data_IF_771858612672
#
_entry.id   IF_771858612672
#
_cell.length_a   1.000
_cell.length_b   1.000
_cell.length_c   1.000
_cell.angle_alpha   90.00
_cell.angle_beta   90.00
_cell.angle_gamma   90.00
#
_symmetry.space_group_name_H-M   'P 1'
#
loop_
_entity.id
_entity.type
_entity.pdbx_description
1 polymer ?
#
# COMPACT_ATOMS: atom_id res chain seq x y z
N UNK A 1 23.04 -14.60 -56.96
CA UNK A 1 24.01 -13.92 -55.87
C UNK A 1 23.44 -13.23 -55.29
N UNK A 2 22.86 -13.33 -53.90
CA UNK A 2 22.32 -12.43 -53.12
C UNK A 2 23.24 -11.49 -52.04
N UNK A 3 23.37 -10.51 -52.13
CA UNK A 3 24.57 -10.02 -51.10
C UNK A 3 23.77 -10.12 -49.52
N UNK A 4 24.57 -11.01 -48.56
CA UNK A 4 24.95 -11.14 -47.21
C UNK A 4 25.10 -9.69 -46.55
N UNK A 5 23.62 -9.01 -45.68
CA UNK A 5 23.71 -8.07 -44.80
C UNK A 5 25.07 -8.41 -43.44
N UNK A 6 25.80 -7.99 -43.47
CA UNK A 6 26.68 -7.58 -42.27
C UNK A 6 25.96 -7.84 -41.02
N UNK A 7 26.01 -9.23 -40.68
CA UNK A 7 25.89 -9.25 -38.94
C UNK A 7 27.27 -8.35 -38.24
N UNK A 8 26.03 -7.89 -37.27
CA UNK A 8 26.89 -7.27 -36.09
C UNK A 8 27.30 -8.00 -34.84
N UNK A 9 28.36 -8.76 -35.08
CA UNK A 9 28.84 -9.51 -34.10
C UNK A 9 30.28 -8.86 -33.55
N UNK A 10 30.07 -8.39 -32.27
CA UNK A 10 31.69 -7.86 -31.62
C UNK A 10 31.31 -6.56 -30.63
N UNK A 11 31.25 -7.24 -29.52
CA UNK A 11 31.02 -6.16 -28.65
C UNK A 11 32.82 -5.51 -28.58
N UNK A 12 32.32 -4.72 -29.20
CA UNK A 12 33.90 -3.41 -28.71
C UNK A 12 33.30 -2.52 -27.90
N UNK A 13 34.00 -2.35 -26.51
CA UNK A 13 33.91 -1.53 -25.40
C UNK A 13 34.08 0.01 -26.28
N UNK A 14 32.70 0.15 -26.56
CA UNK A 14 32.29 1.71 -26.37
C UNK A 14 32.28 2.58 -25.08
N UNK A 15 33.54 2.91 -24.79
CA UNK A 15 34.06 3.93 -23.68
C UNK A 15 32.81 5.13 -23.90
N UNK A 16 32.22 5.58 -23.28
CA UNK A 16 31.26 6.91 -22.70
C UNK A 16 30.27 7.21 -22.93
N UNK A 17 28.79 6.52 -23.02
CA UNK A 17 27.72 6.57 -22.96
C UNK A 17 27.22 6.02 -21.94
N UNK A 18 27.04 6.53 -20.67
CA UNK A 18 25.96 5.98 -19.96
C UNK A 18 24.77 5.65 -20.42
N UNK A 19 24.15 4.59 -19.68
CA UNK A 19 23.01 4.12 -20.17
C UNK A 19 22.30 4.90 -19.16
N UNK A 20 21.08 5.85 -20.05
CA UNK A 20 20.01 6.43 -19.32
C UNK A 20 18.81 5.69 -18.55
N UNK A 21 18.54 5.29 -19.62
CA UNK A 21 16.81 4.41 -19.50
C UNK A 21 17.09 2.89 -19.43
N UNK A 22 16.41 2.28 -18.70
CA UNK A 22 16.27 0.39 -18.94
C UNK A 22 15.11 0.23 -18.96
N UNK A 23 14.51 -0.48 -19.98
CA UNK A 23 13.34 -1.13 -20.36
C UNK A 23 13.05 -1.85 -20.23
N UNK A 24 12.29 -2.77 -18.96
CA UNK A 24 12.27 -3.89 -18.31
C UNK A 24 11.05 -4.64 -19.14
N UNK A 25 11.58 -6.10 -19.67
CA UNK A 25 9.90 -6.51 -19.99
C UNK A 25 10.11 -7.70 -19.42
N UNK A 26 8.95 -7.66 -18.55
CA UNK A 26 8.99 -9.00 -17.72
C UNK A 26 7.77 -10.06 -18.44
N UNK A 27 8.40 -11.52 -18.88
CA UNK A 27 8.17 -11.98 -19.92
C UNK A 27 7.59 -13.29 -19.32
N UNK A 28 6.61 -14.05 -19.39
CA UNK A 28 6.50 -15.42 -19.09
C UNK A 28 5.41 -16.21 -20.20
N UNK A 29 5.87 -17.02 -21.07
CA UNK A 29 5.19 -17.54 -22.07
C UNK A 29 4.54 -16.64 -23.06
N UNK A 30 5.71 -15.39 -23.64
CA UNK A 30 5.07 -14.48 -25.03
C UNK A 30 6.42 -14.76 -26.41
N UNK A 31 6.47 -15.78 -26.30
CA UNK A 31 7.42 -16.02 -27.47
C UNK A 31 6.52 -15.68 -28.92
N UNK A 32 5.22 -15.68 -28.80
CA UNK A 32 4.62 -15.20 -29.80
C UNK A 32 4.44 -13.71 -30.52
N UNK A 33 4.58 -12.51 -29.01
CA UNK A 33 5.16 -11.54 -29.25
C UNK A 33 6.20 -11.03 -29.25
N UNK A 34 7.00 -11.41 -28.35
CA UNK A 34 8.18 -11.15 -27.90
C UNK A 34 9.05 -10.55 -29.42
N UNK A 35 9.46 -11.20 -30.19
CA UNK A 35 10.06 -10.75 -31.43
C UNK A 35 9.86 -9.36 -31.93
N UNK A 36 8.34 -9.17 -32.12
CA UNK A 36 7.94 -7.84 -32.72
C UNK A 36 8.09 -6.95 -31.51
N UNK A 37 8.03 -7.19 -30.64
CA UNK A 37 8.19 -5.82 -29.10
C UNK A 37 9.53 -6.04 -29.55
N UNK A 38 10.64 -6.74 -29.58
CA UNK A 38 12.34 -6.66 -29.29
C UNK A 38 12.94 -5.96 -30.70
N UNK A 39 12.04 -6.21 -31.58
CA UNK A 39 12.21 -5.41 -33.08
C UNK A 39 11.98 -4.03 -33.19
N UNK A 40 10.19 -3.72 -32.55
CA UNK A 40 10.14 -2.25 -32.75
C UNK A 40 11.26 -1.54 -32.04
N UNK A 41 11.87 -2.39 -30.77
CA UNK A 41 12.33 -1.30 -29.55
C UNK A 41 13.69 -0.99 -30.17
N UNK A 42 14.35 -2.20 -30.85
CA UNK A 42 15.69 -1.90 -31.28
C UNK A 42 15.79 -1.05 -32.31
N UNK A 43 14.77 -0.31 -33.22
CA UNK A 43 14.08 0.24 -34.25
C UNK A 43 14.12 1.86 -33.50
N UNK A 44 13.75 2.08 -32.38
CA UNK A 44 13.12 3.38 -32.10
C UNK A 44 13.90 3.50 -30.81
N UNK A 45 14.60 2.99 -30.24
CA UNK A 45 15.58 3.37 -29.11
C UNK A 45 16.73 3.05 -29.17
N UNK A 46 17.47 4.34 -29.12
CA UNK A 46 19.19 4.89 -29.27
C UNK A 46 20.01 4.14 -28.22
N UNK A 47 21.31 4.41 -28.58
CA UNK A 47 22.04 3.51 -27.47
C UNK A 47 22.64 4.37 -25.60
N UNK A 48 21.50 4.67 -25.49
CA UNK A 48 20.65 5.92 -24.32
C UNK A 48 20.21 4.41 -23.41
N UNK A 49 19.13 3.78 -24.05
CA UNK A 49 18.56 2.91 -24.10
C UNK A 49 19.06 1.56 -23.95
N UNK A 50 19.02 0.59 -22.57
CA UNK A 50 18.83 -0.67 -22.29
C UNK A 50 17.58 -1.46 -22.45
N UNK A 51 17.39 -2.48 -23.25
CA UNK A 51 16.49 -3.15 -23.07
C UNK A 51 16.76 -4.71 -22.36
N UNK A 52 15.97 -4.53 -21.11
CA UNK A 52 15.94 -5.75 -19.99
C UNK A 52 15.06 -6.61 -20.36
N UNK A 53 15.03 -8.10 -21.04
CA UNK A 53 13.79 -9.07 -20.64
C UNK A 53 14.09 -9.91 -19.51
N UNK A 54 13.08 -9.80 -18.40
CA UNK A 54 13.39 -10.77 -17.16
C UNK A 54 12.21 -11.85 -17.75
N UNK A 55 12.87 -13.27 -18.09
CA UNK A 55 12.47 -14.65 -18.24
C UNK A 55 11.59 -15.04 -17.14
N UNK A 56 10.40 -14.96 -16.99
CA UNK A 56 10.14 -15.53 -15.62
C UNK A 56 9.76 -17.26 -15.55
N UNK A 57 10.38 -18.12 -15.57
CA UNK A 57 10.70 -19.50 -16.49
C UNK A 57 9.90 -19.92 -17.40
N UNK A 58 9.54 -19.18 -18.32
CA UNK A 58 9.30 -19.92 -19.51
C UNK A 58 8.96 -21.24 -19.72
N UNK A 59 7.98 -22.17 -19.57
CA UNK A 59 8.07 -23.32 -21.10
C UNK A 59 7.61 -23.29 -22.25
N UNK A 60 7.67 -21.93 -22.98
CA UNK A 60 7.64 -22.05 -24.31
C UNK A 60 9.12 -21.83 -24.97
N UNK A 61 9.14 -21.12 -26.31
CA UNK A 61 10.86 -20.63 -26.93
C UNK A 61 10.77 -19.15 -26.38
N UNK A 62 10.45 -18.46 -25.51
CA UNK A 62 10.26 -17.25 -24.82
C UNK A 62 11.62 -16.62 -24.61
N UNK A 63 12.51 -17.52 -24.20
CA UNK A 63 13.84 -17.60 -23.40
C UNK A 63 15.03 -17.82 -24.59
N UNK A 64 14.34 -18.36 -25.44
CA UNK A 64 15.34 -18.45 -26.97
C UNK A 64 15.15 -17.60 -27.81
N UNK A 65 14.29 -16.75 -27.94
CA UNK A 65 14.01 -15.53 -28.51
C UNK A 65 14.40 -14.11 -27.90
N UNK A 66 14.69 -13.94 -26.48
CA UNK A 66 15.59 -13.65 -26.11
C UNK A 66 16.94 -13.27 -25.98
N UNK A 67 17.46 -14.45 -25.64
CA UNK A 67 18.62 -14.79 -26.32
C UNK A 67 19.56 -14.76 -27.17
N UNK A 68 18.56 -14.75 -28.51
CA UNK A 68 19.04 -13.90 -30.03
C UNK A 68 18.43 -12.93 -30.05
N UNK A 69 17.99 -12.18 -29.23
CA UNK A 69 17.11 -10.62 -29.44
C UNK A 69 18.39 -9.37 -28.91
N UNK A 70 18.17 -8.66 -29.56
CA UNK A 70 18.73 -7.28 -29.38
C UNK A 70 17.97 -6.69 -27.81
N UNK A 71 18.37 -7.57 -26.97
CA UNK A 71 18.16 -7.49 -25.57
C UNK A 71 19.10 -8.15 -24.60
N UNK A 72 19.00 -7.77 -23.25
CA UNK A 72 19.77 -8.36 -22.22
C UNK A 72 18.93 -9.54 -21.40
N UNK A 73 19.40 -10.55 -21.43
CA UNK A 73 18.40 -11.97 -20.34
C UNK A 73 18.69 -11.80 -19.00
N UNK A 74 17.54 -11.64 -18.06
CA UNK A 74 17.50 -12.47 -16.77
C UNK A 74 16.78 -13.31 -17.12
N UNK A 75 17.19 -14.98 -16.58
CA UNK A 75 16.11 -15.75 -16.21
C UNK A 75 15.92 -16.71 -15.17
N UNK A 76 14.80 -16.51 -14.41
CA UNK A 76 14.50 -17.47 -13.23
C UNK A 76 14.39 -18.99 -13.60
N UNK A 77 14.82 -19.74 -12.73
CA UNK A 77 15.00 -21.29 -13.14
C UNK A 77 13.31 -21.75 -13.26
N UNK A 78 12.29 -20.89 -12.46
CA UNK A 78 10.82 -21.49 -12.69
C UNK A 78 10.06 -20.57 -12.24
N UNK A 79 8.67 -20.43 -12.78
CA UNK A 79 7.81 -18.98 -12.67
C UNK A 79 7.64 -18.46 -10.98
N UNK A 80 7.80 -17.38 -11.22
CA UNK A 80 7.74 -16.86 -9.59
C UNK A 80 6.76 -15.48 -9.36
N UNK A 81 6.43 -15.13 -10.45
CA UNK A 81 5.27 -14.67 -10.73
C UNK A 81 5.64 -13.25 -11.13
N UNK A 82 4.33 -11.80 -11.77
CA UNK A 82 5.24 -11.14 -12.20
C UNK A 82 5.57 -9.78 -11.49
N UNK A 83 5.50 -9.87 -10.70
CA UNK A 83 5.84 -9.24 -9.39
C UNK A 83 7.61 -9.42 -9.62
N UNK A 84 7.54 -10.26 -9.24
CA UNK A 84 9.19 -10.74 -9.01
C UNK A 84 10.15 -10.30 -9.96
N UNK A 85 9.49 -10.43 -11.15
CA UNK A 85 10.29 -10.28 -12.35
C UNK A 85 10.53 -9.31 -12.54
N UNK A 86 9.32 -8.27 -12.33
CA UNK A 86 9.75 -6.52 -12.18
C UNK A 86 10.88 -6.23 -11.78
N UNK A 87 10.79 -6.84 -9.93
CA UNK A 87 11.58 -6.33 -8.82
C UNK A 87 13.06 -6.51 -9.34
N UNK A 88 13.45 -8.16 -10.03
CA UNK A 88 14.36 -8.45 -10.56
C UNK A 88 14.79 -7.34 -11.54
N UNK A 89 14.16 -7.08 -12.84
CA UNK A 89 13.95 -6.36 -13.52
C UNK A 89 15.10 -4.73 -12.89
N UNK A 90 13.88 -4.54 -12.36
CA UNK A 90 14.68 -2.92 -11.02
C UNK A 90 16.06 -3.10 -10.53
N UNK A 91 16.44 -4.48 -9.69
CA UNK A 91 17.66 -4.45 -9.53
C UNK A 91 18.72 -4.57 -10.35
N UNK A 92 18.28 -5.29 -11.63
CA UNK A 92 19.44 -5.73 -12.70
C UNK A 92 19.62 -4.72 -13.56
N UNK A 93 18.67 -3.48 -13.68
CA UNK A 93 18.94 -2.57 -14.36
C UNK A 93 20.09 -1.19 -14.50
N UNK A 94 20.64 -0.79 -15.06
CA UNK A 94 21.85 0.45 -14.99
C UNK A 94 21.11 1.63 -15.62
N UNK A 95 20.17 1.77 -16.19
CA UNK A 95 19.47 2.70 -16.54
C UNK A 95 19.49 3.92 -15.05
N UNK A 96 19.43 5.19 -14.85
CA UNK A 96 18.52 6.09 -13.97
C UNK A 96 17.45 5.81 -13.92
N UNK A 97 16.77 5.85 -15.40
CA UNK A 97 15.32 5.74 -15.04
C UNK A 97 14.77 4.42 -15.40
N UNK A 98 13.93 3.52 -14.72
CA UNK A 98 13.37 2.45 -15.13
C UNK A 98 11.91 2.57 -15.66
N UNK A 99 11.46 1.87 -17.15
CA UNK A 99 10.53 2.00 -17.59
C UNK A 99 9.85 -0.13 -17.66
N UNK A 100 8.71 -0.13 -17.20
CA UNK A 100 8.18 -1.21 -17.26
C UNK A 100 6.86 -1.45 -18.14
N UNK A 101 7.49 -2.51 -18.72
CA UNK A 101 6.52 -2.71 -20.29
C UNK A 101 5.83 -3.89 -20.05
N UNK A 102 4.77 -4.27 -20.68
CA UNK A 102 4.37 -5.89 -20.96
C UNK A 102 5.08 -6.51 -22.20
N UNK A 103 5.46 -7.82 -22.07
CA UNK A 103 5.79 -7.95 -23.56
C UNK A 103 4.91 -8.78 -24.42
N UNK A 104 3.76 -8.50 -24.24
CA UNK A 104 2.53 -9.08 -25.10
C UNK A 104 1.88 -8.44 -25.95
N UNK A 105 3.01 -6.98 -26.35
CA UNK A 105 2.46 -6.17 -27.84
C UNK A 105 1.03 -4.97 -27.48
N UNK A 106 0.77 -5.32 -26.12
CA UNK A 106 -0.48 -4.54 -25.86
C UNK A 106 -0.22 -2.91 -25.53
N UNK A 107 1.15 -2.55 -25.67
CA UNK A 107 1.69 -1.43 -25.50
C UNK A 107 2.13 -0.30 -26.24
N UNK A 108 1.95 0.48 -26.64
CA UNK A 108 2.72 1.21 -27.74
C UNK A 108 4.24 1.66 -27.63
N UNK A 109 5.19 1.44 -28.27
CA UNK A 109 6.65 2.12 -27.69
C UNK A 109 7.34 3.31 -28.27
N UNK A 110 6.32 3.64 -28.55
CA UNK A 110 6.16 5.13 -29.24
C UNK A 110 6.30 5.77 -28.36
N UNK A 111 5.05 5.35 -26.87
CA UNK A 111 4.99 5.50 -25.52
C UNK A 111 6.01 5.93 -24.81
N UNK A 112 7.19 5.11 -24.71
CA UNK A 112 7.96 5.10 -24.38
C UNK A 112 8.87 6.86 -24.09
N UNK A 113 9.14 7.45 -25.45
CA UNK A 113 9.80 8.80 -25.45
C UNK A 113 9.02 9.91 -24.38
N UNK A 114 7.38 9.81 -24.72
CA UNK A 114 7.05 10.52 -24.27
C UNK A 114 6.82 10.52 -22.34
N UNK A 115 7.07 8.97 -22.32
CA UNK A 115 7.09 8.56 -20.47
C UNK A 115 8.56 9.07 -20.21
N UNK A 116 9.57 8.84 -20.44
CA UNK A 116 10.83 9.57 -20.43
C UNK A 116 10.99 10.60 -20.13
N UNK A 117 10.70 11.71 -21.10
CA UNK A 117 10.52 13.28 -21.20
C UNK A 117 9.70 13.79 -19.59
N UNK A 118 8.16 12.94 -19.30
CA UNK A 118 7.72 13.66 -18.47
C UNK A 118 8.29 12.87 -17.08
N UNK A 119 9.47 12.29 -17.06
CA UNK A 119 10.04 11.24 -16.00
C UNK A 119 11.46 12.65 -15.61
N UNK A 120 11.24 13.68 -16.49
CA UNK A 120 12.17 14.80 -16.12
C UNK A 120 11.41 15.63 -14.65
N UNK A 121 10.67 15.76 -14.58
CA UNK A 121 9.72 16.45 -13.67
C UNK A 121 9.09 15.74 -13.06
N UNK A 122 8.68 14.33 -12.89
CA UNK A 122 7.73 13.61 -12.12
C UNK A 122 8.74 12.22 -11.79
N UNK A 123 8.77 12.13 -10.55
CA UNK A 123 8.80 10.62 -9.77
C UNK A 123 8.12 9.92 -10.45
N UNK A 124 6.77 9.73 -10.75
CA UNK A 124 6.28 8.35 -11.58
C UNK A 124 5.88 8.35 -12.53
N UNK A 125 5.34 8.14 -13.48
CA UNK A 125 4.81 8.64 -15.25
C UNK A 125 4.31 7.59 -15.43
N UNK A 126 2.98 7.15 -15.66
CA UNK A 126 1.85 5.97 -16.46
C UNK A 126 1.01 6.34 -17.64
N UNK A 127 1.49 5.08 -18.15
CA UNK A 127 0.14 5.76 -19.28
C UNK A 127 -1.11 5.09 -19.05
N UNK A 128 -1.67 5.79 -19.22
CA UNK A 128 -3.26 5.53 -18.93
C UNK A 128 -3.93 5.10 -20.24
N UNK A 129 -4.34 3.85 -19.96
CA UNK A 129 -4.89 3.01 -21.39
C UNK A 129 -6.40 3.98 -21.49
N UNK A 130 -6.44 4.47 -22.71
CA UNK A 130 -7.55 5.03 -23.44
C UNK A 130 -8.61 3.61 -23.79
N UNK A 131 -9.53 3.42 -22.64
CA UNK A 131 -10.49 2.61 -22.51
C UNK A 131 -11.71 3.02 -23.69
N UNK A 132 -11.84 2.56 -24.89
CA UNK A 132 -13.13 2.97 -25.55
C UNK A 132 -14.16 1.74 -25.21
N UNK A 133 -14.96 2.52 -24.24
CA UNK A 133 -16.04 2.48 -23.50
C UNK A 133 -16.85 0.54 -24.32
N UNK A 134 -16.60 0.63 -25.53
CA UNK A 134 -17.37 -0.03 -26.60
C UNK A 134 -16.77 -1.60 -26.61
N UNK A 135 -15.56 -1.56 -26.57
CA UNK A 135 -14.58 -2.89 -26.12
C UNK A 135 -14.37 -3.65 -25.32
N UNK A 136 -14.81 -3.36 -24.00
CA UNK A 136 -14.66 -4.27 -22.76
C UNK A 136 -15.95 -4.81 -22.57
N UNK A 137 -15.75 -6.16 -21.95
CA UNK A 137 -16.48 -7.15 -21.45
C UNK A 137 -17.08 -6.01 -20.15
N UNK A 138 -18.70 -6.02 -20.32
CA UNK A 138 -19.26 -5.26 -18.59
C UNK A 138 -19.36 -5.87 -17.56
N UNK A 139 -18.65 -7.10 -17.28
CA UNK A 139 -17.83 -7.60 -16.00
C UNK A 139 -16.83 -7.38 -15.88
N UNK A 140 -15.70 -6.96 -16.74
CA UNK A 140 -14.44 -6.17 -16.42
C UNK A 140 -14.55 -4.51 -16.24
N UNK A 141 -15.40 -4.26 -16.66
CA UNK A 141 -15.87 -3.03 -16.68
C UNK A 141 -16.22 -2.55 -15.18
N UNK A 142 -17.81 -3.01 -14.73
CA UNK A 142 -17.93 -3.05 -13.13
C UNK A 142 -16.50 -3.42 -11.73
N UNK A 143 -15.84 -4.18 -12.33
CA UNK A 143 -14.33 -4.45 -11.80
C UNK A 143 -13.50 -3.60 -11.55
N UNK A 144 -13.21 -2.88 -12.76
CA UNK A 144 -12.42 -1.49 -12.87
C UNK A 144 -12.78 -0.40 -12.59
N UNK A 145 -14.79 -0.30 -12.45
CA UNK A 145 -15.01 1.20 -11.73
C UNK A 145 -14.51 0.23 -10.05
N UNK A 146 -15.23 -0.64 -9.45
CA UNK A 146 -15.06 -1.11 -8.01
C UNK A 146 -14.15 -1.04 -7.56
N UNK A 147 -13.09 -1.30 -8.47
CA UNK A 147 -11.65 -1.24 -7.87
C UNK A 147 -10.49 0.47 -8.22
N UNK A 148 -11.34 1.27 -9.23
CA UNK A 148 -11.01 2.67 -9.16
C UNK A 148 -11.57 3.50 -7.66
N UNK A 149 -13.09 3.16 -7.79
CA UNK A 149 -13.58 3.47 -6.72
C UNK A 149 -13.38 3.26 -5.17
N UNK A 150 -12.58 2.15 -5.20
CA UNK A 150 -11.84 1.70 -3.44
C UNK A 150 -10.23 2.38 -3.85
N UNK A 151 -9.92 2.61 -4.71
CA UNK A 151 -8.67 3.26 -4.58
C UNK A 151 -8.76 4.99 -4.61
N UNK A 152 -9.70 5.51 -4.83
CA UNK A 152 -9.91 7.06 -4.92
C UNK A 152 -10.70 6.99 -3.60
N UNK A 153 -11.45 5.95 -2.36
CA UNK A 153 -11.80 6.18 -1.15
C UNK A 153 -10.52 5.52 -0.10
N UNK A 154 -10.01 4.88 -0.38
CA UNK A 154 -9.23 4.13 0.24
C UNK A 154 -7.22 5.03 0.36
N UNK A 155 -7.40 5.52 -0.73
CA UNK A 155 -5.60 5.99 -0.98
C UNK A 155 -5.95 7.72 -1.39
N UNK A 156 -7.14 8.37 -1.64
CA UNK A 156 -7.33 9.73 -2.31
C UNK A 156 -6.68 9.38 -3.57
N UNK A 157 -6.50 8.08 -4.41
CA UNK A 157 -6.29 8.17 -5.89
C UNK A 157 -7.43 8.29 -7.10
N UNK A 158 -7.67 9.69 -7.03
CA UNK A 158 -8.83 9.97 -7.92
C UNK A 158 -8.80 9.84 -9.61
N UNK A 159 -9.45 8.98 -10.50
CA UNK A 159 -9.06 8.62 -11.71
C UNK A 159 -8.24 8.44 -12.48
N UNK A 160 -7.39 7.63 -12.06
CA UNK A 160 -6.32 6.87 -12.91
C UNK A 160 -6.00 5.36 -13.09
N UNK A 161 -5.75 5.35 -14.12
CA UNK A 161 -5.40 3.92 -14.40
C UNK A 161 -4.53 2.68 -13.50
N UNK A 162 -4.67 2.70 -12.45
CA UNK A 162 -3.91 1.95 -11.47
C UNK A 162 -3.10 0.46 -12.37
N UNK A 163 -4.21 0.32 -13.01
CA UNK A 163 -3.30 -1.91 -13.37
C UNK A 163 -2.99 -1.32 -14.57
N UNK A 164 -2.23 -0.63 -15.00
CA UNK A 164 -1.57 -0.13 -16.55
C UNK A 164 -0.02 -1.14 -16.29
N UNK A 165 -0.23 -1.90 -17.19
CA UNK A 165 1.61 -2.36 -17.82
C UNK A 165 2.63 -1.52 -17.83
N UNK A 166 2.30 -0.06 -18.41
CA UNK A 166 3.13 0.73 -18.75
C UNK A 166 3.67 1.89 -18.05
N UNK A 167 4.55 2.07 -17.56
CA UNK A 167 4.78 3.00 -16.25
C UNK A 167 6.42 2.66 -16.52
N UNK A 168 6.98 4.15 -15.83
CA UNK A 168 8.30 4.61 -15.39
C UNK A 168 8.56 5.35 -13.67
N UNK A 169 9.57 5.17 -13.35
CA UNK A 169 10.18 5.56 -11.82
C UNK A 169 11.93 5.83 -12.20
N UNK A 170 12.46 7.00 -11.72
CA UNK A 170 13.78 6.74 -11.14
C UNK A 170 14.18 5.31 -10.24
N UNK A 171 15.42 4.90 -10.83
CA UNK A 171 15.78 3.57 -9.99
C UNK A 171 15.97 3.90 -8.71
N UNK A 172 16.33 5.12 -7.88
CA UNK A 172 16.41 4.86 -6.57
C UNK A 172 14.93 4.75 -6.09
N UNK A 173 14.07 5.37 -6.96
CA UNK A 173 12.34 6.00 -5.94
C UNK A 173 12.25 4.34 -5.90
N UNK A 174 12.22 3.66 -7.35
CA UNK A 174 11.79 2.02 -7.70
C UNK A 174 12.34 1.09 -5.93
N UNK A 175 13.64 1.65 -5.87
CA UNK A 175 14.36 0.57 -4.59
C UNK A 175 13.51 1.15 -3.22
N UNK A 176 13.30 2.40 -2.99
CA UNK A 176 12.84 2.76 -1.88
C UNK A 176 11.65 2.78 -1.82
N UNK A 177 10.83 2.68 -2.62
CA UNK A 177 9.22 1.68 -2.22
C UNK A 177 9.33 0.19 -1.69
N UNK A 178 10.24 -0.20 -2.06
CA UNK A 178 10.44 -1.28 -0.94
C UNK A 178 8.89 -2.59 -1.37
N UNK A 179 9.12 -2.89 -3.10
CA UNK A 179 8.03 -3.49 -3.68
C UNK A 179 8.08 -5.02 -3.09
N UNK A 180 6.94 -5.55 -2.35
CA UNK A 180 7.01 -6.85 -1.47
C UNK A 180 6.30 -7.94 -2.93
N UNK A 181 5.10 -7.71 -3.59
CA UNK A 181 3.82 -8.01 -4.47
C UNK A 181 4.81 -8.73 -5.26
N UNK A 182 4.03 -10.56 -5.55
CA UNK A 182 4.77 -10.93 -6.20
C UNK A 182 4.30 -11.72 -7.90
N UNK A 183 2.87 -11.01 -7.93
CA UNK A 183 2.06 -11.27 -8.60
C UNK A 183 1.60 -10.19 -9.73
N UNK A 184 0.56 -10.15 -9.92
CA UNK A 184 -0.28 -8.33 -10.48
C UNK A 184 -0.67 -7.76 -9.85
N UNK A 185 -0.42 -7.79 -8.82
CA UNK A 185 -0.78 -7.07 -7.56
C UNK A 185 0.37 -6.00 -7.39
N UNK A 186 1.29 -6.05 -8.52
CA UNK A 186 2.73 -5.41 -8.32
C UNK A 186 2.36 -3.52 -8.89
N UNK A 187 1.58 -3.25 -9.71
CA UNK A 187 1.24 -2.34 -10.49
C UNK A 187 0.61 -1.36 -9.26
N UNK A 188 -0.59 -2.37 -8.73
CA UNK A 188 -1.48 -1.75 -7.73
C UNK A 188 -0.63 -1.35 -6.26
N UNK A 189 0.59 -2.20 -6.03
CA UNK A 189 0.92 -1.78 -4.71
C UNK A 189 2.29 -0.25 -5.11
N UNK A 190 3.05 -0.22 -6.39
CA UNK A 190 3.28 0.91 -7.46
C UNK A 190 2.64 1.89 -6.57
N UNK A 191 1.17 2.43 -7.18
CA UNK A 191 0.89 2.76 -6.80
C UNK A 191 0.42 4.19 -5.33
N UNK A 192 0.03 2.83 -4.62
CA UNK A 192 -0.15 2.79 -3.64
C UNK A 192 0.63 3.53 -3.15
N UNK A 193 2.12 2.96 -2.80
CA UNK A 193 3.10 3.52 -1.92
C UNK A 193 3.42 4.68 -2.36
N UNK A 194 3.72 4.29 -4.39
CA UNK A 194 3.93 5.95 -4.56
C UNK A 194 3.24 7.28 -3.91
N UNK A 195 1.99 7.22 -3.50
CA UNK A 195 1.20 8.16 -3.20
C UNK A 195 1.89 8.20 -1.74
N UNK A 196 2.11 7.61 -0.95
CA UNK A 196 2.22 7.45 0.25
C UNK A 196 3.40 8.10 0.56
N UNK A 197 4.05 7.94 0.00
CA UNK A 197 5.52 8.35 -0.16
C UNK A 197 5.79 9.53 -0.41
N UNK A 198 4.74 10.42 -0.96
CA UNK A 198 4.52 12.07 -1.64
C UNK A 198 5.00 11.91 -3.24
N UNK A 199 5.27 11.04 -3.57
CA UNK A 199 5.97 11.09 -5.19
C UNK A 199 4.94 11.77 -5.84
N UNK A 200 5.28 12.61 -6.99
CA UNK A 200 4.82 13.44 -7.77
C UNK A 200 4.41 12.16 -8.96
N UNK A 201 3.28 12.24 -9.34
CA UNK A 201 2.35 10.90 -10.65
C UNK A 201 1.64 11.36 -10.96
N UNK A 202 2.23 11.62 -12.40
CA UNK A 202 1.76 11.84 -13.76
C UNK A 202 1.32 10.99 -14.71
N UNK A 203 0.07 10.92 -15.52
CA UNK A 203 -0.60 10.04 -16.35
C UNK A 203 -0.71 10.82 -17.56
N UNK A 204 -0.56 10.00 -18.81
CA UNK A 204 -0.62 10.54 -19.74
C UNK A 204 -1.49 9.49 -20.81
N UNK A 205 -2.50 9.52 -21.77
CA UNK A 205 -3.09 8.93 -22.29
C UNK A 205 -2.04 7.84 -23.59
N UNK A 206 -2.64 6.82 -23.69
CA UNK A 206 -1.88 6.06 -24.58
C UNK A 206 -3.41 5.06 -24.86
N UNK A 207 -2.49 4.77 -26.24
CA UNK A 207 -3.59 3.79 -27.30
C UNK A 207 -3.12 2.07 -27.03
N UNK A 208 -4.04 1.22 -26.32
CA UNK A 208 -4.10 -0.14 -25.71
C UNK A 208 -4.58 -0.67 -26.99
N UNK A 209 -3.29 -1.66 -27.57
CA UNK A 209 -3.36 -2.36 -28.38
C UNK A 209 -4.28 -4.01 -28.20
N UNK A 210 -4.65 -4.58 -29.46
CA UNK A 210 -5.05 -6.05 -29.33
C UNK A 210 -3.77 -6.69 -28.63
N UNK A 211 -3.99 -7.43 -27.66
CA UNK A 211 -3.09 -8.56 -27.35
C UNK A 211 -2.60 -9.73 -27.89
N UNK A 212 -1.17 -9.91 -28.21
CA UNK A 212 -0.53 -11.26 -29.13
C UNK A 212 -0.25 -12.37 -28.18
N UNK A 213 -0.92 -13.45 -28.35
CA UNK A 213 -1.17 -14.83 -27.14
C UNK A 213 -2.31 -14.43 -26.07
N UNK A 214 -1.69 -15.62 -25.52
CA UNK A 214 -3.01 -16.14 -24.37
C UNK A 214 -2.71 -14.88 -22.98
N UNK A 215 -4.67 -14.87 -22.30
CA UNK A 215 -4.43 -14.67 -21.12
C UNK A 215 -4.25 -15.08 -20.26
N UNK A 216 -2.97 -14.59 -19.64
CA UNK A 216 -2.70 -15.10 -18.10
C UNK A 216 -3.23 -15.42 -16.80
N UNK A 217 -3.90 -14.12 -16.73
CA UNK A 217 -4.69 -13.11 -15.81
C UNK A 217 -5.79 -14.41 -15.39
N UNK A 218 -6.28 -14.82 -14.49
CA UNK A 218 -7.35 -14.73 -13.86
C UNK A 218 -8.40 -13.76 -13.60
N UNK A 219 -9.41 -14.44 -13.90
CA UNK A 219 -10.10 -12.33 -13.64
C UNK A 219 -10.42 -12.90 -11.41
N UNK A 220 -11.10 -14.12 -11.25
CA UNK A 220 -11.31 -14.40 -10.02
C UNK A 220 -10.16 -14.46 -9.29
N UNK A 221 -8.96 -15.52 -9.28
CA UNK A 221 -7.74 -15.65 -8.28
C UNK A 221 -6.65 -14.61 -8.60
N UNK A 222 -6.64 -13.81 -9.24
CA UNK A 222 -5.86 -12.52 -9.70
C UNK A 222 -6.49 -11.70 -8.84
N UNK A 223 -8.19 -11.21 -9.53
CA UNK A 223 -8.78 -10.25 -8.62
C UNK A 223 -8.87 -10.40 -7.42
N UNK A 224 -8.88 -11.67 -6.63
CA UNK A 224 -9.36 -11.52 -5.14
C UNK A 224 -7.78 -11.76 -4.27
N UNK A 225 -6.78 -11.61 -4.82
CA UNK A 225 -5.22 -11.11 -5.27
C UNK A 225 -4.74 -10.08 -4.72
N UNK A 226 -5.66 -9.10 -6.19
CA UNK A 226 -5.37 -7.43 -5.59
C UNK A 226 -6.39 -7.25 -4.76
N UNK A 227 -7.54 -7.51 -4.55
CA UNK A 227 -8.15 -6.95 -3.32
C UNK A 227 -8.05 -7.07 -2.06
N UNK A 228 -7.30 -8.17 -2.00
CA UNK A 228 -6.40 -8.60 -0.44
C UNK A 228 -5.51 -7.70 -0.66
N UNK A 229 -4.43 -7.78 -1.48
CA UNK A 229 -3.63 -6.53 -1.60
C UNK A 229 -3.56 -5.02 -1.04
N UNK A 230 -5.33 -4.84 -2.08
CA UNK A 230 -5.61 -3.63 -1.45
C UNK A 230 -6.19 -3.00 -0.12
N UNK A 231 -6.35 -4.31 0.15
CA UNK A 231 -7.30 -3.81 1.92
C UNK A 231 -5.96 -4.51 2.86
N UNK A 232 -5.04 -4.50 2.53
CA UNK A 232 -3.77 -4.66 3.63
C UNK A 232 -3.46 -3.72 3.29
N UNK A 233 -2.99 -2.80 2.24
CA UNK A 233 -2.44 -1.41 2.16
C UNK A 233 -3.18 -0.40 2.43
N UNK A 234 -4.29 -0.54 2.50
CA UNK A 234 -5.48 0.33 2.98
C UNK A 234 -5.12 0.20 4.61
N UNK A 235 -4.87 -0.95 4.90
CA UNK A 235 -4.90 -0.64 6.57
C UNK A 235 -3.77 -0.44 7.18
N UNK A 236 -2.71 -0.60 6.18
CA UNK A 236 -1.44 -0.04 6.53
C UNK A 236 -1.15 1.45 6.20
N UNK A 237 -1.31 2.17 5.48
CA UNK A 237 -1.23 3.18 4.81
C UNK A 237 -2.22 4.08 4.75
N UNK A 238 -3.24 3.87 5.66
CA UNK A 238 -4.77 4.43 5.48
C UNK A 238 -5.19 4.26 7.32
N UNK A 239 -4.58 4.37 7.98
CA UNK A 239 -4.92 3.86 9.38
C UNK A 239 -6.32 4.86 10.13
N UNK A 240 -5.75 5.80 9.63
CA UNK A 240 -7.38 6.72 9.85
C UNK A 240 -8.42 6.39 9.62
N UNK A 241 -8.67 6.17 8.24
CA UNK A 241 -10.14 5.50 7.56
C UNK A 241 -10.20 4.16 7.91
N UNK A 242 -9.15 3.51 8.24
CA UNK A 242 -9.73 1.91 8.14
C UNK A 242 -9.95 1.47 10.24
N UNK A 243 -9.07 2.13 10.66
CA UNK A 243 -9.46 1.99 12.30
C UNK A 243 -9.80 3.23 13.29
N UNK A 244 -9.35 4.40 12.92
CA UNK A 244 -9.31 5.64 13.53
C UNK A 244 -10.66 5.97 13.46
N UNK A 245 -11.52 6.45 12.08
CA UNK A 245 -12.85 7.13 12.14
C UNK A 245 -13.66 6.07 12.33
N UNK A 246 -13.72 4.53 12.08
CA UNK A 246 -14.92 3.32 12.55
C UNK A 246 -14.20 3.44 14.13
N UNK A 247 -13.45 4.13 14.89
CA UNK A 247 -13.16 3.65 16.24
C UNK A 247 -13.74 4.61 16.85
N UNK A 248 -13.60 5.89 16.21
CA UNK A 248 -14.51 7.29 16.78
C UNK A 248 -15.79 7.37 16.63
N UNK A 249 -16.70 6.68 15.70
CA UNK A 249 -17.75 6.42 15.41
C UNK A 249 -18.58 5.78 16.31
N UNK A 250 -17.93 4.07 16.77
CA UNK A 250 -18.22 3.69 17.83
C UNK A 250 -17.98 4.32 19.19
N UNK A 251 -17.12 4.86 19.11
CA UNK A 251 -16.61 5.42 20.68
C UNK A 251 -18.27 6.60 20.91
N UNK A 252 -18.51 7.29 19.71
CA UNK A 252 -19.12 8.20 19.81
C UNK A 252 -20.89 7.87 20.85
N UNK A 253 -21.16 6.52 19.46
CA UNK A 253 -22.12 5.60 19.71
C UNK A 253 -22.50 5.20 21.01
N UNK A 254 -21.85 4.65 21.42
CA UNK A 254 -21.33 3.97 22.63
C UNK A 254 -21.01 5.07 24.26
N UNK A 255 -20.00 6.00 23.70
CA UNK A 255 -20.72 6.61 25.27
C UNK A 255 -22.45 7.06 25.21
N UNK A 256 -22.51 7.90 24.05
CA UNK A 256 -24.48 8.25 24.24
C UNK A 256 -25.02 6.99 24.61
N UNK A 257 -24.35 5.88 24.31
CA UNK A 257 -25.49 5.23 25.25
C UNK A 257 -25.16 4.40 26.38
N UNK A 258 -23.60 4.47 26.75
CA UNK A 258 -23.76 4.26 27.95
C UNK A 258 -24.38 5.50 29.36
N UNK A 259 -24.10 7.04 28.66
CA UNK A 259 -24.83 8.03 29.47
C UNK A 259 -26.27 7.75 29.33
N UNK A 260 -26.89 7.74 28.42
CA UNK A 260 -28.40 7.71 28.50
C UNK A 260 -29.02 6.43 29.03
N UNK A 261 -28.37 5.17 29.48
CA UNK A 261 -28.64 3.98 30.31
C UNK A 261 -27.81 4.20 31.51
N UNK A 262 -27.19 4.89 32.09
CA UNK A 262 -26.11 4.72 33.48
C UNK A 262 -27.64 5.47 34.52
N UNK A 263 -28.71 5.93 33.89
CA UNK A 263 -29.45 6.43 34.85
C UNK A 263 -31.00 5.31 35.27
N UNK A 264 -31.20 4.76 33.99
CA UNK A 264 -32.05 3.60 34.35
C UNK A 264 -32.58 3.29 32.61
N UNK A 265 -33.54 2.35 32.18
CA UNK A 265 -33.67 1.87 31.41
C UNK A 265 -34.78 2.61 30.72
N UNK A 266 -34.69 2.18 29.12
CA UNK A 266 -35.06 3.43 28.40
C UNK A 266 -36.04 2.19 27.65
N UNK A 267 -37.68 3.01 27.89
CA UNK A 267 -38.50 1.89 27.60
C UNK A 267 -39.55 2.73 26.72
N UNK A 268 -39.57 2.30 25.04
CA UNK A 268 -40.04 3.23 24.02
C UNK A 268 -41.46 2.04 23.39
N UNK A 269 -42.50 2.62 22.57
CA UNK A 269 -43.12 1.84 22.07
C UNK A 269 -43.34 0.71 21.20
N UNK A 270 -41.59 0.48 20.90
CA UNK A 270 -41.09 -0.47 20.24
C UNK A 270 -40.12 -1.31 20.48
N UNK A 271 -39.58 -0.45 21.43
CA UNK A 271 -38.02 -1.69 22.03
C UNK A 271 -37.72 -1.15 23.45
N UNK A 272 -37.00 -1.95 24.28
CA UNK A 272 -36.72 -1.49 25.20
C UNK A 272 -35.07 -1.55 25.59
N UNK A 273 -34.50 -0.42 25.89
CA UNK A 273 -32.88 -0.97 26.34
C UNK A 273 -32.86 -0.89 28.09
N UNK A 274 -32.18 -1.75 28.25
CA UNK A 274 -31.81 -2.29 29.42
C UNK A 274 -30.74 -2.52 29.87
N UNK A 275 -30.20 -3.05 31.07
CA UNK A 275 -28.54 -3.38 31.15
C UNK A 275 -28.14 -4.09 30.65
N UNK A 276 -28.54 -5.10 30.25
CA UNK A 276 -28.16 -5.58 28.50
C UNK A 276 -27.54 -4.79 28.05
N UNK A 277 -28.47 -3.83 27.21
CA UNK A 277 -27.55 -2.67 26.65
C UNK A 277 -26.93 -2.22 26.84
N UNK A 278 -26.80 -1.41 28.10
CA UNK A 278 -25.63 -0.82 28.44
C UNK A 278 -24.45 -1.64 29.34
N UNK A 279 -24.14 -2.78 29.11
CA UNK A 279 -23.00 -3.60 28.80
C UNK A 279 -22.62 -3.18 27.71
N UNK A 280 -23.64 -3.60 26.76
CA UNK A 280 -22.77 -3.38 25.05
C UNK A 280 -22.51 -2.21 24.77
N UNK A 281 -22.73 -1.20 25.56
CA UNK A 281 -22.54 0.09 25.31
C UNK A 281 -20.84 0.66 26.17
N UNK A 282 -20.82 -0.22 27.04
CA UNK A 282 -19.77 -0.19 27.81
C UNK A 282 -18.37 -0.85 27.12
N UNK A 283 -18.82 -1.99 26.67
CA UNK A 283 -17.72 -2.90 26.16
C UNK A 283 -17.67 -2.18 24.53
N UNK A 284 -18.40 -1.62 24.22
CA UNK A 284 -18.22 -0.59 22.38
C UNK A 284 -17.20 0.27 22.93
N UNK A 285 -17.09 0.87 23.74
CA UNK A 285 -15.97 1.74 24.73
C UNK A 285 -14.93 0.92 24.13
N UNK A 286 -14.71 0.12 25.19
CA UNK A 286 -13.33 -0.75 24.92
C UNK A 286 -12.94 -1.16 24.02
N UNK A 287 -14.03 -2.13 22.59
CA UNK A 287 -13.81 -1.87 21.20
C UNK A 287 -13.21 -0.88 20.61
N UNK A 288 -13.79 0.23 20.94
CA UNK A 288 -13.51 1.76 20.44
C UNK A 288 -12.12 2.16 20.21
N UNK A 289 -12.19 2.11 21.43
CA UNK A 289 -10.30 2.37 22.31
C UNK A 289 -9.24 1.55 21.52
N UNK A 290 -9.96 -0.57 20.82
CA UNK A 290 -8.96 -1.06 20.76
C UNK A 290 -8.97 -1.04 19.32
N UNK A 291 -9.65 -0.15 18.45
CA UNK A 291 -9.64 -0.09 17.00
C UNK A 291 -8.38 0.86 16.75
N UNK A 292 -8.58 2.56 18.02
CA UNK A 292 -7.92 3.31 17.61
C UNK A 292 -6.49 2.75 17.89
N UNK A 293 -6.07 1.89 19.12
CA UNK A 293 -4.51 1.66 19.09
C UNK A 293 -4.29 0.77 18.01
N UNK A 294 -5.07 -0.38 16.83
CA UNK A 294 -4.98 -0.92 16.01
C UNK A 294 -4.46 0.03 15.09
N UNK A 295 -5.49 1.09 14.47
CA UNK A 295 -4.96 2.24 13.94
C UNK A 295 -3.53 3.10 14.23
N UNK A 296 -2.90 3.35 15.64
CA UNK A 296 -1.77 3.78 15.50
C UNK A 296 -0.75 3.44 15.70
N UNK A 297 -0.99 1.64 15.56
CA UNK A 297 0.03 0.03 15.43
C UNK A 297 0.05 0.37 13.95
N UNK A 298 -0.74 0.27 13.20
CA UNK A 298 -0.73 0.35 11.62
C UNK A 298 0.25 1.77 11.45
N UNK A 299 -0.03 2.83 11.93
CA UNK A 299 0.66 3.98 11.32
C UNK A 299 1.87 3.89 11.50
N UNK A 300 2.22 3.27 12.81
CA UNK A 300 3.53 3.13 13.00
C UNK A 300 4.66 2.21 12.11
N UNK A 301 3.62 1.37 11.98
CA UNK A 301 3.82 0.08 10.82
C UNK A 301 3.92 0.46 9.34
N UNK A 302 3.19 1.60 9.22
CA UNK A 302 3.56 2.42 7.69
C UNK A 302 4.88 3.21 7.65
N UNK A 303 5.27 3.91 9.30
CA UNK A 303 6.11 4.72 8.98
C UNK A 303 7.82 3.56 8.73
N UNK A 304 7.98 2.77 9.57
CA UNK A 304 8.26 1.39 9.44
C UNK A 304 8.88 1.07 8.05
N UNK A 305 7.61 0.95 7.20
CA UNK A 305 7.72 0.52 5.82
C UNK A 305 7.97 1.85 5.13
N UNK A 306 8.45 3.16 5.15
CA UNK A 306 8.85 4.14 4.80
C UNK A 306 7.85 5.15 4.65
N UNK A 307 7.19 5.15 4.83
CA UNK A 307 5.75 6.59 4.74
C UNK A 307 6.72 7.47 5.64
N UNK A 308 6.14 8.52 5.16
CA UNK A 308 6.82 9.66 6.07
C UNK A 308 5.43 9.83 7.32
N UNK A 309 5.81 10.54 8.68
CA UNK A 309 4.81 10.18 9.93
C UNK A 309 4.31 11.62 9.85
N UNK A 310 2.85 11.53 10.17
CA UNK A 310 2.03 12.09 9.68
C UNK A 310 1.70 13.35 11.19
N UNK A 311 1.53 14.12 11.05
CA UNK A 311 1.86 15.25 12.18
C UNK A 311 1.12 14.70 13.58
N UNK A 312 0.02 14.14 13.41
CA UNK A 312 -0.96 14.02 14.62
C UNK A 312 0.31 12.94 15.30
N UNK A 313 1.01 11.92 14.64
CA UNK A 313 1.45 10.92 15.07
C UNK A 313 2.52 11.13 15.66
N UNK A 314 3.09 11.84 15.15
CA UNK A 314 4.29 12.53 15.55
C UNK A 314 4.02 13.76 17.45
N UNK A 315 2.88 14.07 17.40
CA UNK A 315 1.88 15.04 18.37
C UNK A 315 1.95 13.68 19.48
N UNK A 316 1.46 12.62 18.59
CA UNK A 316 1.21 11.65 19.89
C UNK A 316 2.08 10.81 20.61
N UNK A 317 3.46 10.94 19.78
CA UNK A 317 4.69 10.17 20.16
C UNK A 317 5.66 10.99 21.02
N UNK A 318 5.09 12.36 21.13
CA UNK A 318 6.08 13.21 21.68
C UNK A 318 6.28 12.84 23.49
N UNK A 319 7.08 13.12 23.90
CA UNK A 319 6.98 12.95 25.80
C UNK A 319 6.07 13.48 26.65
N UNK A 320 5.40 15.26 26.61
CA UNK A 320 4.70 15.21 27.24
C UNK A 320 3.09 14.94 26.70
N UNK A 321 2.51 14.37 25.55
CA UNK A 321 1.19 13.57 25.35
C UNK A 321 1.33 12.18 26.04
N UNK A 322 2.91 11.27 25.91
CA UNK A 322 2.72 9.89 26.37
C UNK A 322 2.55 10.05 28.06
N UNK A 323 3.05 11.07 28.67
CA UNK A 323 2.65 11.36 30.32
C UNK A 323 1.44 11.63 30.50
N UNK A 324 0.81 12.53 30.22
CA UNK A 324 -0.16 13.07 29.63
C UNK A 324 -1.37 11.55 29.54
N UNK A 325 -1.26 10.88 28.61
CA UNK A 325 -2.16 9.77 28.53
C UNK A 325 -1.84 8.53 29.71
N UNK A 326 -0.18 8.25 30.14
CA UNK A 326 -0.23 7.33 31.27
C UNK A 326 -0.58 8.11 32.51
N UNK A 327 -0.56 9.28 32.96
CA UNK A 327 -1.02 9.67 33.98
C UNK A 327 -2.91 9.45 34.06
N UNK A 328 -3.51 9.64 32.81
CA UNK A 328 -5.13 9.91 32.14
C UNK A 328 -5.38 7.94 32.95
N UNK A 329 -4.37 7.35 32.13
CA UNK A 329 -4.70 5.48 32.15
C UNK A 329 -4.44 5.03 33.72
N UNK A 330 -3.18 6.06 34.47
CA UNK A 330 -3.32 5.35 35.88
C UNK A 330 -4.61 6.49 37.02
N UNK A 331 -4.79 7.31 36.40
CA UNK A 331 -6.55 7.73 36.86
C UNK A 331 -7.50 6.99 37.36
N UNK A 332 -7.59 6.40 35.37
CA UNK A 332 -8.88 5.52 35.61
C UNK A 332 -8.56 4.29 36.47
N UNK A 333 -7.34 3.59 36.74
CA UNK A 333 -7.07 2.24 37.67
C UNK A 333 -7.41 2.59 39.02
N UNK A 334 -6.96 3.85 38.98
CA UNK A 334 -7.15 4.34 40.85
C UNK A 334 -8.12 4.46 41.15
N UNK A 335 -8.84 5.29 40.23
CA UNK A 335 -10.67 5.89 40.71
C UNK A 335 -11.18 4.14 40.62
N UNK A 336 -11.23 3.65 39.15
CA UNK A 336 -12.03 2.46 39.19
C UNK A 336 -11.66 1.49 40.37
N UNK A 337 -10.54 1.31 40.82
CA UNK A 337 -10.10 0.23 42.04
C UNK A 337 -10.49 0.91 43.26
N UNK A 338 -11.25 2.16 43.31
CA UNK A 338 -11.62 2.61 44.52
C UNK A 338 -12.59 2.98 44.52
N UNK A 339 -13.35 2.43 43.18
CA UNK A 339 -14.95 2.46 43.37
C UNK A 339 -15.10 0.45 43.47
N UNK A 340 -14.78 0.15 42.75
CA UNK A 340 -14.75 -1.62 43.23
C UNK A 340 -14.91 -1.63 44.53
N UNK A 341 -13.78 -1.30 45.12
CA UNK A 341 -13.53 -1.75 46.63
C UNK A 341 -14.72 -1.04 47.54
N UNK A 342 -15.38 0.35 47.41
CA UNK A 342 -16.28 0.85 48.15
C UNK A 342 -17.48 -0.05 47.60
N UNK A 343 -17.71 -0.83 46.51
CA UNK A 343 -19.01 -1.21 46.00
C UNK A 343 -19.10 -2.75 46.93
N UNK A 344 -17.50 -3.92 47.06
CA UNK A 344 -17.33 -4.50 47.87
C UNK A 344 -17.60 -4.64 49.00
N UNK A 345 -17.14 -3.63 50.05
CA UNK A 345 -17.79 -2.92 51.36
C UNK A 345 -19.64 -3.26 51.20
N UNK A 346 -19.83 -1.93 50.56
CA UNK A 346 -20.74 -2.63 50.63
C UNK A 346 -21.64 -3.70 50.38
N UNK A 347 -21.48 -4.18 49.83
CA UNK A 347 -21.83 -5.75 49.32
C UNK A 347 -21.69 -6.86 50.71
N UNK A 348 -20.50 -6.68 51.16
CA UNK A 348 -19.93 -7.41 52.67
C UNK A 348 -21.06 -6.84 53.68
N UNK A 349 -21.60 -5.64 53.51
CA UNK A 349 -22.54 -5.09 54.69
C UNK A 349 -23.91 -5.45 54.35
N UNK A 350 -24.71 -5.17 53.33
CA UNK A 350 -25.83 -5.49 52.92
C UNK A 350 -26.44 -6.39 52.62
N UNK A 351 -25.27 -7.63 52.13
CA UNK A 351 -25.69 -8.89 51.58
C UNK A 351 -26.26 -8.64 50.56
N UNK A 352 -26.92 -7.45 49.76
CA UNK A 352 -27.42 -7.22 48.31
C UNK A 352 -26.79 -6.43 47.35
N UNK A 353 -26.71 -6.87 46.45
CA UNK A 353 -25.49 -6.18 45.07
C UNK A 353 -26.63 -5.58 44.54
N UNK A 354 -26.75 -4.24 45.12
CA UNK A 354 -27.55 -3.24 44.38
C UNK A 354 -27.76 -2.24 43.18
N UNK A 355 -26.26 -1.81 42.63
CA UNK A 355 -25.77 -0.94 41.58
C UNK A 355 -24.64 -2.01 40.50
N UNK A 356 -25.31 -3.04 39.28
CA UNK A 356 -24.84 -3.32 38.74
C UNK A 356 -24.14 -2.78 37.71
N UNK A 357 -24.91 -1.56 37.94
CA UNK A 357 -24.60 0.27 36.31
C UNK A 357 -23.12 0.05 37.13
N UNK A 358 -22.92 0.62 38.24
CA UNK A 358 -21.93 1.38 38.99
C UNK A 358 -20.85 -0.01 38.65
N UNK A 359 -21.40 -1.22 39.09
CA UNK A 359 -20.09 -2.59 38.85
C UNK A 359 -19.30 -2.48 37.51
N UNK A 360 -19.91 -2.49 36.46
CA UNK A 360 -20.41 -2.25 35.03
C UNK A 360 -19.59 -1.54 34.02
N UNK A 361 -19.15 -0.12 35.67
CA UNK A 361 -19.02 1.14 34.64
C UNK A 361 -16.91 0.98 35.27
N UNK A 362 -17.19 0.55 36.99
CA UNK A 362 -15.94 0.71 37.05
C UNK A 362 -15.19 -0.35 36.48
N UNK A 363 -15.45 -1.68 36.28
CA UNK A 363 -14.85 -2.25 35.53
C UNK A 363 -14.42 -2.40 34.48
N UNK A 364 -15.00 -1.16 33.65
CA UNK A 364 -15.50 -0.98 31.86
C UNK A 364 -14.12 0.31 32.04
N UNK A 365 -13.70 1.05 33.29
CA UNK A 365 -12.75 2.21 33.57
C UNK A 365 -11.49 1.48 33.78
N UNK A 366 -11.62 0.47 34.80
CA UNK A 366 -10.27 -0.72 34.79
C UNK A 366 -9.80 -0.75 33.73
N UNK A 367 -10.25 -1.71 32.99
CA UNK A 367 -9.99 -2.60 31.46
C UNK A 367 -9.68 -1.22 31.01
N UNK A 368 -9.80 -0.27 30.65
CA UNK A 368 -9.40 0.66 29.44
C UNK A 368 -8.39 1.32 30.24
N UNK A 369 -8.30 1.88 31.42
CA UNK A 369 -7.06 2.09 31.95
C UNK A 369 -6.09 1.27 32.09
N UNK A 370 -5.95 -0.02 31.92
CA UNK A 370 -5.08 -0.53 31.64
C UNK A 370 -4.72 -0.48 30.09
N UNK A 371 -5.63 -0.78 29.28
CA UNK A 371 -5.17 -0.60 27.72
C UNK A 371 -4.35 0.69 27.66
N UNK A 372 -5.08 1.90 27.96
CA UNK A 372 -4.24 2.86 28.08
C UNK A 372 -2.88 2.89 28.48
N UNK A 373 -2.14 2.04 29.40
CA UNK A 373 -1.01 2.34 29.99
C UNK A 373 -0.47 1.22 28.59
N UNK A 374 -0.86 -0.05 28.10
CA UNK A 374 -0.17 -0.92 27.43
C UNK A 374 -0.02 -0.30 26.12
N UNK A 375 -0.75 0.63 25.96
CA UNK A 375 -0.77 1.51 24.82
C UNK A 375 0.19 2.38 24.60
N UNK A 376 0.73 2.99 25.55
CA UNK A 376 2.21 4.15 25.78
C UNK A 376 3.21 3.24 26.04
N UNK A 377 2.98 1.80 26.31
CA UNK A 377 3.97 1.14 26.56
C UNK A 377 4.54 0.57 25.15
N UNK A 378 3.67 0.62 24.06
CA UNK A 378 3.93 -0.16 23.38
C UNK A 378 4.30 1.04 22.05
N UNK A 379 3.49 2.10 22.34
CA UNK A 379 4.15 3.32 21.34
C UNK A 379 5.42 3.84 21.96
N UNK A 380 5.66 3.45 23.16
CA UNK A 380 7.28 4.27 23.84
C UNK A 380 7.98 3.40 23.25
N UNK A 381 7.99 2.04 23.03
CA UNK A 381 8.47 0.84 22.50
C UNK A 381 9.48 0.96 21.48
N UNK A 382 8.50 1.37 19.94
CA UNK A 382 8.39 2.09 18.97
C UNK A 382 9.09 3.48 18.46
N UNK A 383 9.11 4.36 19.79
CA UNK A 383 8.71 6.01 19.46
C UNK A 383 10.46 5.73 19.66
N UNK A 384 11.25 4.99 20.15
CA UNK A 384 12.41 5.37 20.26
C UNK A 384 13.28 5.04 18.97
N UNK A 385 12.71 4.62 18.08
CA UNK A 385 13.53 4.27 16.59
C UNK A 385 12.90 5.40 15.57
N UNK A 386 11.86 6.06 16.11
CA UNK A 386 11.59 7.16 14.66
C UNK A 386 11.99 8.26 15.47
N UNK A 387 12.78 8.35 16.79
CA UNK A 387 13.89 9.45 17.27
C UNK A 387 14.61 9.76 16.42
N UNK A 388 15.79 8.96 16.07
CA UNK A 388 16.55 8.56 14.83
C UNK A 388 16.75 8.86 13.67
N UNK A 389 15.33 9.13 13.29
CA UNK A 389 14.98 10.03 11.71
C UNK A 389 14.99 10.91 12.13
N UNK A 390 14.26 11.89 12.60
CA UNK A 390 14.05 13.27 13.15
C UNK A 390 15.32 14.02 12.75
N UNK A 391 16.78 13.13 14.14
CA UNK A 391 17.79 13.81 13.81
C UNK A 391 18.83 13.59 12.50
N UNK A 392 18.22 12.14 11.79
CA UNK A 392 19.49 11.97 10.64
C UNK A 392 18.89 12.96 9.36
N UNK A 393 17.22 12.73 9.75
CA UNK A 393 16.92 14.67 8.40
C UNK A 393 17.16 15.82 8.80
N UNK A 394 17.28 16.10 9.80
CA UNK A 394 17.53 17.36 10.15
C UNK A 394 19.44 17.69 9.97
N UNK A 395 19.58 16.54 10.11
CA UNK A 395 21.40 16.34 9.59
C UNK A 395 21.86 16.78 8.30
N UNK A 396 20.56 16.23 7.57
CA UNK A 396 20.35 16.00 5.81
C UNK A 396 19.81 17.23 5.70
N UNK A 397 19.04 17.96 6.16
CA UNK A 397 19.18 19.59 5.55
C UNK A 397 19.83 20.58 6.37
N UNK A 398 20.65 20.49 7.44
CA UNK A 398 21.72 21.35 7.23
C UNK A 398 23.06 21.15 6.27
N UNK A 399 23.21 19.40 6.18
CA UNK A 399 24.53 19.69 5.04
C UNK A 399 23.76 19.54 3.58
N UNK A 400 22.71 19.80 2.79
CA UNK A 400 22.10 20.41 1.38
C UNK A 400 21.54 21.87 1.39
N UNK A 401 22.00 22.99 2.73
CA UNK A 401 22.24 24.19 2.74
C UNK A 401 23.86 24.40 2.85
N UNK A 402 24.63 23.50 2.21
CA UNK A 402 26.12 24.40 2.65
C UNK A 402 26.48 23.70 1.36
#
# INVERSE_FOLDING_TARGET
MPATAPTRAGAGAAEGRSVRTTVVLPAYNEAAALPDVLAELDRRLDDAYEVLVVDDGSTDDTATVAEHGPCRLVRHPQNRGKGVAIRTGIAEARGEYVVIMDADATYPVEAIDRLVELLADNDLVRGKRHSDEESMPSINRVGNWFFNKLFAIAHGLEGGDHLSGLYGLRRDAFLRLGLEATGFDIETEIGIKAQAHGLRVEEFPIDYLPRVGEKKLSPWRDGLRILGRVLVLLLIYNPVVSFILPGLLLLTASLAGAVLLSQGNLETQYFGLSIHSFIVAALGVLAAFQLTVFGIAAALYGVEAGKPPSPWLIRLMSQPTRFAVAALGALLILGSAAKLLQLTIQWAGDDVFTDTRALVMATAFLVLGLQVLSAVLFISIFGGRLSRFDEAELQRDQRSNY
#
